data_IF_034803733612
#
_entry.id   IF_034803733612
#
_cell.length_a   1.000
_cell.length_b   1.000
_cell.length_c   1.000
_cell.angle_alpha   90.00
_cell.angle_beta   90.00
_cell.angle_gamma   90.00
#
_symmetry.space_group_name_H-M   'P 1'
#
loop_
_entity.id
_entity.type
_entity.pdbx_description
1 polymer ?
#
# COMPACT_ATOMS: atom_id res chain seq x y z
N UNK A 1 0.25 -23.64 -70.40
CA UNK A 1 1.28 -23.24 -69.51
C UNK A 1 0.34 -22.93 -67.83
N UNK A 2 0.58 -23.61 -66.91
CA UNK A 2 0.04 -23.41 -65.52
C UNK A 2 0.96 -22.14 -64.66
N UNK A 3 0.39 -20.90 -64.19
CA UNK A 3 1.00 -20.70 -63.05
C UNK A 3 0.12 -19.39 -62.35
N UNK A 4 -1.15 -20.08 -61.94
CA UNK A 4 -1.46 -20.29 -60.18
C UNK A 4 -1.95 -18.58 -59.91
N UNK A 5 -2.90 -18.23 -59.37
CA UNK A 5 -3.43 -17.55 -58.80
C UNK A 5 -3.37 -17.08 -56.98
N UNK A 6 -3.07 -16.03 -57.42
CA UNK A 6 -2.38 -15.35 -56.16
C UNK A 6 -3.72 -14.82 -54.88
N UNK A 7 -3.49 -16.00 -53.67
CA UNK A 7 -4.96 -15.74 -52.74
C UNK A 7 -4.17 -14.37 -51.52
N UNK A 8 -5.01 -13.61 -51.40
CA UNK A 8 -4.74 -13.00 -50.05
C UNK A 8 -4.97 -11.41 -50.31
N UNK A 9 -5.74 -10.87 -51.48
CA UNK A 9 -6.42 -9.48 -51.20
C UNK A 9 -7.12 -8.99 -49.96
N UNK A 10 -6.25 -8.20 -48.80
CA UNK A 10 -7.13 -8.05 -48.21
C UNK A 10 -7.90 -6.53 -48.28
N UNK A 11 -9.39 -6.75 -49.06
CA UNK A 11 -9.68 -5.52 -49.25
C UNK A 11 -9.74 -4.65 -47.77
N UNK A 12 -8.98 -3.53 -47.75
CA UNK A 12 -8.97 -2.26 -47.30
C UNK A 12 -9.67 -1.58 -47.63
N UNK A 13 -11.40 -1.42 -47.07
CA UNK A 13 -12.47 -0.28 -47.12
C UNK A 13 -12.01 0.86 -47.25
N UNK A 14 -11.34 1.59 -47.64
CA UNK A 14 -10.77 3.15 -47.60
C UNK A 14 -11.74 3.68 -46.71
N UNK A 15 -11.98 4.06 -45.88
CA UNK A 15 -12.35 5.08 -45.38
C UNK A 15 -12.48 6.24 -45.51
N UNK A 16 -13.27 7.27 -45.11
CA UNK A 16 -12.84 8.90 -45.19
C UNK A 16 -12.29 9.00 -43.68
N UNK A 17 -11.56 9.90 -43.46
CA UNK A 17 -11.50 10.94 -42.18
C UNK A 17 -12.66 11.34 -41.71
N UNK A 18 -13.66 11.35 -41.98
CA UNK A 18 -14.92 11.63 -41.03
C UNK A 18 -15.47 10.81 -40.75
N UNK A 19 -15.30 9.51 -41.83
CA UNK A 19 -16.19 8.23 -41.77
C UNK A 19 -15.27 7.15 -39.99
N UNK A 20 -14.17 7.15 -40.37
CA UNK A 20 -13.03 6.72 -40.03
C UNK A 20 -13.27 7.56 -37.82
N UNK A 21 -13.10 9.00 -37.92
CA UNK A 21 -13.94 9.53 -36.90
C UNK A 21 -15.04 9.62 -36.34
N UNK A 22 -16.02 9.37 -37.24
CA UNK A 22 -17.42 9.02 -36.17
C UNK A 22 -17.16 7.41 -35.69
N UNK A 23 -16.59 6.66 -36.38
CA UNK A 23 -16.59 5.20 -36.47
C UNK A 23 -15.92 5.43 -34.61
N UNK A 24 -14.54 6.31 -34.61
CA UNK A 24 -14.30 6.03 -33.21
C UNK A 24 -14.79 6.93 -32.21
N UNK A 25 -15.44 7.79 -32.50
CA UNK A 25 -16.39 8.32 -31.15
C UNK A 25 -17.57 7.59 -31.18
N UNK A 26 -18.01 6.51 -32.03
CA UNK A 26 -18.79 5.39 -31.46
C UNK A 26 -18.17 4.66 -30.69
N UNK A 27 -17.01 4.34 -30.61
CA UNK A 27 -16.55 3.41 -29.58
C UNK A 27 -15.95 4.42 -28.13
N UNK A 28 -16.06 5.68 -28.08
CA UNK A 28 -16.09 6.50 -27.04
C UNK A 28 -16.52 6.22 -25.26
N UNK A 29 -15.13 6.05 -24.71
CA UNK A 29 -15.81 5.71 -23.45
C UNK A 29 -16.12 7.05 -22.20
N UNK A 30 -16.91 6.92 -21.19
CA UNK A 30 -16.59 8.41 -20.24
C UNK A 30 -15.13 8.24 -19.79
N UNK A 31 -14.61 8.62 -19.36
CA UNK A 31 -13.39 9.73 -18.70
C UNK A 31 -13.19 9.84 -17.42
N UNK A 32 -13.39 9.47 -16.26
CA UNK A 32 -13.41 10.35 -15.00
C UNK A 32 -12.10 9.79 -14.10
N UNK A 33 -11.80 10.67 -13.11
CA UNK A 33 -11.00 10.63 -12.19
C UNK A 33 -10.98 10.54 -10.66
N UNK A 34 -9.67 10.20 -9.75
CA UNK A 34 -10.14 10.06 -8.52
C UNK A 34 -8.95 10.60 -7.77
N UNK A 35 -8.90 10.65 -6.82
CA UNK A 35 -7.26 11.38 -5.86
C UNK A 35 -7.18 10.32 -4.70
N UNK A 36 -6.33 9.24 -4.56
CA UNK A 36 -5.94 8.53 -3.23
C UNK A 36 -5.17 9.67 -2.11
N UNK A 37 -5.66 9.70 -1.13
CA UNK A 37 -5.32 10.53 -0.17
C UNK A 37 -5.45 9.53 1.34
N UNK A 38 -4.11 9.95 1.72
CA UNK A 38 -4.53 9.35 3.21
C UNK A 38 -3.79 10.16 4.56
N UNK A 39 -4.22 10.35 5.45
CA UNK A 39 -3.09 10.99 6.29
C UNK A 39 -1.83 10.03 6.93
N UNK A 40 -1.91 10.77 7.88
CA UNK A 40 -0.29 10.18 8.87
C UNK A 40 -0.26 8.86 9.16
N UNK A 41 -1.59 8.16 9.77
CA UNK A 41 -1.75 7.05 10.23
C UNK A 41 -1.99 5.96 9.04
N UNK A 42 -2.11 6.42 7.51
CA UNK A 42 -2.51 5.43 6.30
C UNK A 42 -3.57 5.18 6.16
N UNK A 43 -4.71 5.82 7.07
CA UNK A 43 -6.28 5.71 6.88
C UNK A 43 -6.80 6.46 5.13
N UNK A 44 -7.21 6.46 4.83
CA UNK A 44 -7.61 6.95 3.18
C UNK A 44 -9.06 7.76 3.37
N UNK A 45 -8.95 9.11 2.81
CA UNK A 45 -9.92 9.94 3.17
C UNK A 45 -10.89 9.67 1.63
N UNK A 46 -12.29 9.34 2.44
CA UNK A 46 -13.11 8.79 1.72
C UNK A 46 -14.27 10.13 1.97
N UNK A 47 -15.48 10.62 0.78
CA UNK A 47 -16.52 11.58 0.96
C UNK A 47 -17.52 10.48 1.39
N UNK A 48 -18.28 10.97 2.26
CA UNK A 48 -20.18 11.29 2.24
C UNK A 48 -20.89 11.92 0.88
N UNK A 49 -21.38 11.44 0.09
CA UNK A 49 -22.02 12.30 -0.93
C UNK A 49 -23.15 12.64 -0.63
N UNK A 50 -24.63 12.90 -0.64
CA UNK A 50 -26.11 13.24 -0.73
C UNK A 50 -27.21 12.41 -1.24
N UNK A 51 -25.80 11.94 -2.74
CA UNK A 51 -27.13 10.95 -3.44
C UNK A 51 -26.74 9.89 -4.05
N UNK A 52 -25.98 8.91 -3.23
CA UNK A 52 -25.78 7.71 -2.71
C UNK A 52 -25.23 7.19 -1.38
N UNK A 53 -25.37 6.04 -1.14
CA UNK A 53 -25.03 5.32 0.20
C UNK A 53 -23.77 5.16 0.37
N UNK A 54 -23.19 5.01 -0.65
CA UNK A 54 -21.75 4.51 -0.64
C UNK A 54 -20.96 5.75 -0.87
N UNK A 55 -20.00 5.34 0.16
CA UNK A 55 -18.70 6.35 0.12
C UNK A 55 -17.51 6.57 -1.26
N UNK A 56 -16.89 7.77 -1.66
CA UNK A 56 -15.88 7.89 -2.90
C UNK A 56 -14.63 8.14 -2.55
N UNK A 57 -14.04 8.02 -3.42
CA UNK A 57 -12.53 8.89 -3.14
C UNK A 57 -12.75 10.35 -3.59
N UNK A 58 -12.41 11.67 -3.62
CA UNK A 58 -12.34 12.75 -4.41
C UNK A 58 -12.35 12.29 -5.76
N UNK A 59 -12.91 12.97 -6.54
CA UNK A 59 -12.98 13.15 -7.78
C UNK A 59 -14.12 12.95 -8.60
N UNK A 60 -14.52 12.82 -10.09
CA UNK A 60 -15.75 13.05 -10.74
C UNK A 60 -14.83 12.86 -12.32
N UNK A 61 -16.06 13.16 -13.41
CA UNK A 61 -15.98 13.00 -14.04
C UNK A 61 -15.19 14.22 -15.33
N UNK A 62 -14.46 13.65 -16.35
CA UNK A 62 -13.66 14.75 -16.68
C UNK A 62 -14.63 15.66 -17.66
N UNK A 63 -14.26 16.91 -17.86
CA UNK A 63 -15.28 18.03 -18.92
C UNK A 63 -14.42 17.57 -20.36
N UNK A 64 -14.70 18.51 -21.45
CA UNK A 64 -14.35 18.23 -22.87
C UNK A 64 -13.01 19.12 -22.99
N UNK A 65 -12.26 18.38 -23.34
CA UNK A 65 -10.55 18.36 -23.49
C UNK A 65 -10.37 18.79 -22.08
N UNK A 66 -9.95 18.41 -21.16
CA UNK A 66 -9.46 18.15 -19.89
C UNK A 66 -9.00 17.16 -19.72
N UNK A 67 -7.83 17.24 -19.23
CA UNK A 67 -6.72 16.00 -19.37
C UNK A 67 -7.23 15.21 -17.55
N UNK A 68 -6.70 14.23 -17.26
CA UNK A 68 -6.94 13.52 -16.15
C UNK A 68 -6.52 14.41 -14.99
N UNK A 69 -5.02 15.10 -14.61
CA UNK A 69 -4.62 15.47 -13.93
C UNK A 69 -5.46 16.44 -13.29
N UNK A 70 -5.83 17.29 -14.97
CA UNK A 70 -6.74 18.69 -14.37
C UNK A 70 -7.74 18.88 -13.87
N UNK A 71 -8.29 17.64 -14.04
CA UNK A 71 -9.57 17.11 -13.40
C UNK A 71 -9.38 16.62 -12.22
N UNK A 72 -8.58 15.70 -12.03
CA UNK A 72 -8.22 15.53 -10.41
C UNK A 72 -8.15 16.82 -9.64
N UNK A 73 -7.50 18.01 -9.85
CA UNK A 73 -6.93 18.93 -9.27
C UNK A 73 -8.25 20.50 -9.29
N UNK A 74 -8.73 19.95 -10.34
CA UNK A 74 -10.22 20.94 -10.50
C UNK A 74 -10.75 20.19 -9.21
N UNK A 75 -11.53 18.86 -9.20
CA UNK A 75 -12.28 18.40 -8.06
C UNK A 75 -11.96 18.77 -6.61
N UNK A 76 -10.37 18.16 -6.74
CA UNK A 76 -9.78 18.63 -5.19
C UNK A 76 -9.97 19.86 -4.54
N UNK A 77 -10.44 20.81 -5.55
CA UNK A 77 -10.59 22.54 -5.28
C UNK A 77 -12.05 22.40 -4.93
N UNK A 78 -12.62 22.08 -6.32
CA UNK A 78 -14.86 22.25 -5.97
C UNK A 78 -14.90 21.33 -4.77
N UNK A 79 -14.54 20.23 -4.61
CA UNK A 79 -14.86 19.37 -3.35
C UNK A 79 -14.35 19.56 -1.96
N UNK A 80 -12.74 19.82 -1.70
CA UNK A 80 -12.31 19.65 -0.72
C UNK A 80 -11.67 21.38 -0.30
N UNK A 81 -11.57 22.22 -1.57
CA UNK A 81 -11.45 23.81 -1.16
C UNK A 81 -9.86 23.67 -1.33
N UNK A 82 -9.29 22.83 -1.95
CA UNK A 82 -7.71 22.75 -1.74
C UNK A 82 -6.60 22.45 -3.26
N UNK A 83 -6.54 23.35 -3.23
CA UNK A 83 -5.47 23.05 -4.37
C UNK A 83 -4.05 21.88 -4.06
N UNK A 84 -3.50 20.99 -4.59
CA UNK A 84 -3.11 19.81 -4.55
C UNK A 84 -2.32 19.70 -6.19
N UNK A 85 -1.01 19.80 -6.39
CA UNK A 85 -0.10 19.03 -7.51
C UNK A 85 -0.35 17.84 -7.74
N UNK A 86 -1.03 17.22 -8.84
CA UNK A 86 -1.24 16.31 -9.05
C UNK A 86 -0.23 15.47 -10.16
N UNK A 87 0.96 14.71 -10.10
CA UNK A 87 1.80 14.45 -10.57
C UNK A 87 2.08 12.86 -10.98
N UNK A 88 1.69 12.02 -9.98
CA UNK A 88 1.71 11.07 -9.91
C UNK A 88 0.69 9.92 -10.07
N UNK A 89 0.63 9.26 -11.45
CA UNK A 89 -0.76 7.96 -11.22
C UNK A 89 -0.30 7.01 -10.68
N UNK A 90 -1.68 6.45 -9.82
CA UNK A 90 -1.62 5.14 -8.99
C UNK A 90 -2.29 3.73 -9.83
N UNK A 91 -2.92 4.26 -10.46
CA UNK A 91 -4.39 3.08 -11.39
C UNK A 91 -4.58 4.02 -12.47
N UNK A 92 -5.00 3.21 -13.41
CA UNK A 92 -5.61 3.50 -14.95
C UNK A 92 -6.74 2.32 -14.60
N UNK A 93 -8.21 2.73 -14.60
CA UNK A 93 -8.98 1.41 -14.47
C UNK A 93 -10.17 1.32 -16.05
N UNK A 94 -10.30 0.17 -16.60
CA UNK A 94 -10.95 0.36 -17.27
C UNK A 94 -12.10 -0.32 -16.42
N UNK A 95 -13.30 0.47 -16.74
CA UNK A 95 -14.72 -0.09 -15.87
C UNK A 95 -15.69 0.05 -17.28
N UNK A 96 -15.88 -1.93 -17.47
CA UNK A 96 -16.71 -2.23 -18.83
C UNK A 96 -18.34 -2.04 -18.32
N UNK A 97 -19.13 -1.56 -19.28
CA UNK A 97 -20.69 -1.40 -18.96
C UNK A 97 -21.34 -2.38 -18.26
N UNK A 98 -20.95 -3.51 -17.63
CA UNK A 98 -21.62 -4.37 -16.95
C UNK A 98 -21.08 -3.88 -15.35
N UNK A 99 -19.99 -3.39 -15.35
CA UNK A 99 -18.88 -2.58 -14.37
C UNK A 99 -19.50 -2.23 -13.23
N UNK A 100 -19.85 -1.07 -13.43
CA UNK A 100 -20.94 -0.24 -12.91
C UNK A 100 -22.83 -0.16 -12.78
N UNK A 101 -23.41 -0.57 -11.81
CA UNK A 101 -24.97 -0.59 -11.48
C UNK A 101 -25.36 0.40 -11.83
N UNK A 102 -25.15 1.07 -13.04
CA UNK A 102 -26.44 2.03 -13.66
C UNK A 102 -27.92 1.56 -13.81
N UNK A 103 -28.56 3.13 -14.05
CA UNK A 103 -29.72 2.73 -14.97
C UNK A 103 -29.65 2.38 -16.05
N UNK A 104 -30.07 1.51 -17.01
CA UNK A 104 -30.58 1.23 -17.96
C UNK A 104 -30.47 2.68 -19.21
N UNK A 105 -31.28 3.62 -19.09
CA UNK A 105 -31.59 4.64 -19.58
C UNK A 105 -30.23 5.60 -19.27
N UNK A 106 -28.96 5.53 -18.46
CA UNK A 106 -27.82 5.99 -18.66
C UNK A 106 -26.77 5.76 -19.64
N UNK A 107 -27.72 4.30 -20.14
CA UNK A 107 -26.71 3.76 -21.52
C UNK A 107 -25.28 3.76 -21.47
N UNK A 108 -24.24 3.27 -20.40
CA UNK A 108 -23.31 3.52 -19.67
C UNK A 108 -22.54 3.08 -21.06
N UNK A 109 -21.10 3.75 -21.58
CA UNK A 109 -20.38 2.79 -22.67
C UNK A 109 -19.18 2.22 -21.94
N UNK A 110 -18.98 2.44 -20.52
CA UNK A 110 -17.68 2.11 -20.16
C UNK A 110 -16.85 3.11 -19.78
N UNK A 111 -16.32 3.46 -19.08
CA UNK A 111 -15.48 4.30 -18.41
C UNK A 111 -13.58 3.90 -18.40
N UNK A 112 -12.88 4.94 -18.76
CA UNK A 112 -11.40 4.97 -18.00
C UNK A 112 -11.24 5.74 -17.05
N UNK A 113 -10.98 5.47 -15.81
CA UNK A 113 -11.02 5.95 -14.36
C UNK A 113 -9.37 6.25 -14.35
N UNK A 114 -9.19 7.11 -14.05
CA UNK A 114 -7.55 7.69 -13.52
C UNK A 114 -7.45 7.48 -12.25
N UNK A 115 -6.81 7.28 -11.09
CA UNK A 115 -6.45 7.89 -9.93
C UNK A 115 -5.23 8.40 -9.43
N UNK A 116 -5.12 9.10 -9.25
CA UNK A 116 -3.15 10.02 -8.61
C UNK A 116 -3.32 10.13 -7.40
N UNK A 117 -1.99 10.07 -6.72
CA UNK A 117 -1.29 10.04 -5.89
C UNK A 117 -1.67 11.74 -5.02
N UNK A 118 -2.29 11.68 -4.23
CA UNK A 118 -2.66 13.10 -3.33
C UNK A 118 -1.88 13.12 -2.06
N UNK A 119 -1.18 12.41 -2.10
CA UNK A 119 -0.21 12.37 -1.11
C UNK A 119 -0.59 11.95 0.53
N UNK A 120 0.04 12.17 1.63
CA UNK A 120 -0.02 11.81 3.30
C UNK A 120 -0.44 13.66 3.72
N UNK A 121 -1.26 13.88 4.17
CA UNK A 121 -2.14 14.48 4.71
C UNK A 121 -1.88 15.06 6.35
N UNK A 122 -1.50 15.84 7.16
CA UNK A 122 -1.16 15.82 8.84
C UNK A 122 -2.90 16.45 9.03
N UNK A 123 -2.51 16.75 10.56
CA UNK A 123 -4.24 17.38 11.09
C UNK A 123 -4.12 18.66 9.89
N UNK A 124 -3.51 19.62 10.67
CA UNK A 124 -3.55 20.61 9.74
C UNK A 124 -4.05 20.82 8.53
N UNK A 125 -3.60 20.03 7.57
CA UNK A 125 -4.11 20.07 6.27
C UNK A 125 -5.92 19.68 6.38
N UNK A 126 -6.00 18.76 6.20
CA UNK A 126 -7.05 18.15 7.03
C UNK A 126 -8.31 19.16 7.93
N UNK A 127 -7.95 19.80 8.78
CA UNK A 127 -8.90 21.07 9.33
C UNK A 127 -9.06 21.58 8.54
N UNK A 128 -8.03 22.55 7.23
CA UNK A 128 -8.09 23.29 6.19
C UNK A 128 -9.64 22.70 5.35
N UNK A 129 -9.61 22.02 4.95
CA UNK A 129 -10.88 21.24 4.26
C UNK A 129 -12.56 21.71 4.33
N UNK A 130 -12.78 22.20 3.19
CA UNK A 130 -13.69 23.07 2.86
C UNK A 130 -14.73 22.34 1.95
N UNK A 131 -15.65 21.53 2.21
CA UNK A 131 -16.46 20.64 1.60
C UNK A 131 -17.57 21.17 1.15
N UNK A 132 -17.78 20.83 -0.40
CA UNK A 132 -19.01 21.23 -1.49
C UNK A 132 -20.07 21.31 -0.52
N UNK A 133 -20.87 22.83 -0.13
CA UNK A 133 -22.17 22.49 0.09
C UNK A 133 -22.92 21.98 -0.85
N UNK A 134 -23.62 20.98 -0.38
CA UNK A 134 -24.93 20.46 -1.42
C UNK A 134 -24.45 19.08 -2.10
N UNK A 135 -23.26 18.82 -2.27
CA UNK A 135 -22.30 18.09 -3.06
C UNK A 135 -21.81 16.59 -1.73
N UNK A 136 -20.76 17.26 -0.71
CA UNK A 136 -20.66 16.93 -0.47
C UNK A 136 -20.78 16.80 1.38
N UNK A 137 -21.31 16.12 1.78
CA UNK A 137 -21.73 16.00 3.36
C UNK A 137 -20.54 15.56 4.45
N UNK A 138 -19.84 15.39 3.95
CA UNK A 138 -18.42 15.75 4.71
C UNK A 138 -17.14 14.73 4.07
N UNK A 139 -16.43 14.51 4.71
CA UNK A 139 -15.08 13.27 4.96
C UNK A 139 -14.84 12.44 6.05
N UNK A 140 -13.93 11.74 6.11
CA UNK A 140 -13.71 10.57 6.71
C UNK A 140 -12.31 10.08 6.75
N UNK A 141 -11.22 10.03 7.04
CA UNK A 141 -9.94 9.07 6.89
C UNK A 141 -10.11 7.84 7.73
N UNK A 142 -10.41 6.60 6.52
CA UNK A 142 -11.00 5.16 7.24
C UNK A 142 -9.53 4.03 7.00
N UNK A 143 -9.86 3.28 7.84
CA UNK A 143 -9.10 2.27 7.82
C UNK A 143 -9.33 1.42 6.17
N UNK A 144 -8.51 1.39 5.41
CA UNK A 144 -8.33 0.30 4.13
C UNK A 144 -8.88 -0.46 4.05
N UNK A 145 -9.47 -1.49 5.37
CA UNK A 145 -10.53 -2.22 5.39
C UNK A 145 -11.43 -2.59 5.52
N UNK A 146 -11.73 -0.90 5.88
CA UNK A 146 -13.52 -1.11 6.13
C UNK A 146 -13.55 -0.35 4.54
N UNK A 147 -12.82 -0.13 3.39
CA UNK A 147 -13.53 0.58 2.34
C UNK A 147 -14.38 -0.66 1.62
N UNK A 148 -14.25 -1.82 1.41
CA UNK A 148 -14.90 -2.51 1.16
C UNK A 148 -16.49 -2.79 1.77
N UNK A 149 -16.75 -2.25 2.92
CA UNK A 149 -17.94 -2.25 3.47
C UNK A 149 -18.50 -0.72 3.11
N UNK A 150 -17.59 0.14 2.69
CA UNK A 150 -17.98 1.39 2.83
C UNK A 150 -18.05 1.88 1.48
N UNK A 151 -17.86 1.61 0.63
CA UNK A 151 -17.65 1.89 -1.16
C UNK A 151 -18.71 0.78 -1.65
N UNK A 152 -18.59 1.17 -3.24
CA UNK A 152 -19.06 0.60 -4.27
C UNK A 152 -18.00 -0.47 -4.58
N UNK A 153 -18.12 -2.31 -4.42
CA UNK A 153 -17.21 -3.06 -4.29
C UNK A 153 -16.16 -2.90 -5.83
N UNK A 154 -16.08 -2.24 -6.79
CA UNK A 154 -15.48 -1.97 -7.95
C UNK A 154 -14.57 -0.54 -7.50
N UNK A 155 -14.89 0.69 -6.83
CA UNK A 155 -14.67 1.17 -6.42
C UNK A 155 -13.41 0.89 -4.99
N UNK A 156 -14.28 0.31 -4.50
CA UNK A 156 -13.18 -0.69 -3.49
C UNK A 156 -11.60 -1.02 -3.69
N UNK A 157 -12.28 -1.77 -4.51
CA UNK A 157 -10.92 -2.53 -5.46
C UNK A 157 -10.13 -1.49 -6.04
N UNK A 158 -10.58 -1.19 -6.80
CA UNK A 158 -9.67 0.23 -7.42
C UNK A 158 -9.08 0.93 -6.25
N UNK A 159 -9.60 1.25 -4.99
CA UNK A 159 -8.95 2.05 -4.52
C UNK A 159 -7.48 1.71 -3.42
N UNK A 160 -8.03 0.32 -3.08
CA UNK A 160 -7.08 -0.73 -2.57
C UNK A 160 -5.67 -1.06 -3.63
N UNK A 161 -6.62 -1.23 -4.89
CA UNK A 161 -5.23 -1.37 -5.89
C UNK A 161 -4.13 -0.07 -6.01
N UNK A 162 -4.88 1.22 -5.95
CA UNK A 162 -4.11 1.94 -5.70
C UNK A 162 -3.43 2.34 -4.88
N UNK A 163 -3.92 2.29 -3.37
CA UNK A 163 -3.10 2.42 -2.15
C UNK A 163 -1.77 0.73 -2.38
N UNK A 164 -1.93 -0.16 -3.11
CA UNK A 164 -0.75 -1.15 -3.17
C UNK A 164 0.27 -0.77 -4.08
N UNK A 165 -0.48 0.08 -5.26
CA UNK A 165 0.66 0.38 -6.58
C UNK A 165 1.54 1.73 -5.32
N UNK A 166 0.74 2.64 -4.51
CA UNK A 166 1.57 3.57 -3.90
C UNK A 166 2.82 2.66 -3.37
N UNK A 167 2.32 1.58 -2.38
CA UNK A 167 3.61 1.76 -1.07
C UNK A 167 4.62 0.53 -2.51
N UNK A 168 4.14 -0.35 -3.16
CA UNK A 168 4.87 -1.21 -3.71
C UNK A 168 5.97 -0.50 -4.39
N UNK A 169 5.78 0.96 -5.12
CA UNK A 169 6.88 2.06 -5.21
C UNK A 169 6.69 1.75 -7.38
N UNK A 170 5.79 0.91 -7.77
CA UNK A 170 5.60 0.68 -9.41
C UNK A 170 5.22 1.83 -9.98
N UNK A 171 4.89 2.29 -11.51
CA UNK A 171 3.97 3.08 -11.59
C UNK A 171 2.60 2.23 -12.15
N UNK A 172 1.76 2.81 -12.50
CA UNK A 172 0.15 2.97 -12.33
C UNK A 172 0.09 1.59 -12.21
N UNK A 173 -1.02 1.14 -11.63
CA UNK A 173 -1.61 -0.46 -12.05
C UNK A 173 -2.91 -0.15 -13.11
N UNK A 174 -2.65 -0.98 -14.09
CA UNK A 174 -3.95 -1.35 -14.37
C UNK A 174 -4.71 -2.47 -14.59
N UNK A 175 -6.02 -1.79 -14.42
CA UNK A 175 -7.15 -2.74 -13.83
C UNK A 175 -7.85 -2.49 -14.90
N UNK A 176 -9.08 -3.82 -14.65
CA UNK A 176 -9.89 -4.02 -15.23
C UNK A 176 -11.43 -4.26 -13.90
N UNK A 177 -12.52 -3.86 -13.99
CA UNK A 177 -13.17 -3.20 -13.12
C UNK A 177 -12.95 -3.46 -12.12
N UNK A 178 -11.37 -3.12 -11.12
CA UNK A 178 -10.93 -2.68 -10.06
C UNK A 178 -9.46 -3.81 -10.00
N UNK A 179 -10.08 -4.79 -10.73
CA UNK A 179 -9.23 -5.78 -10.46
C UNK A 179 -7.90 -6.21 -11.49
N UNK A 180 -6.17 -6.22 -10.31
CA UNK A 180 -5.14 -5.65 -11.76
C UNK A 180 -4.45 -6.62 -12.45
N UNK A 181 -4.53 -6.30 -13.74
CA UNK A 181 -4.46 -7.22 -14.92
C UNK A 181 -2.89 -7.35 -14.67
N UNK A 182 -1.41 -7.26 -13.78
CA UNK A 182 -0.70 -7.51 -13.41
C UNK A 182 -0.29 -7.40 -12.22
N UNK A 183 -0.96 -8.46 -11.38
CA UNK A 183 -0.95 -8.57 -9.66
C UNK A 183 0.86 -8.68 -8.98
N UNK A 184 0.55 -7.49 -8.62
CA UNK A 184 1.87 -7.32 -7.58
C UNK A 184 2.17 -8.07 -6.21
N UNK A 185 2.85 -8.58 -5.67
CA UNK A 185 3.16 -9.35 -4.37
C UNK A 185 2.02 -8.71 -3.27
N UNK A 186 2.12 -7.51 -3.10
CA UNK A 186 1.28 -6.62 -2.03
C UNK A 186 -0.26 -7.12 -2.81
N UNK A 187 -0.94 -7.28 -3.91
CA UNK A 187 -2.36 -7.77 -4.55
C UNK A 187 -2.29 -9.49 -4.28
N UNK A 188 -1.45 -10.42 -4.48
CA UNK A 188 -1.86 -11.59 -4.34
C UNK A 188 -1.85 -12.01 -2.98
N UNK A 189 -1.36 -11.08 -2.32
CA UNK A 189 -1.49 -11.66 -0.47
C UNK A 189 -2.62 -11.02 0.01
N UNK A 190 -3.49 -9.82 -0.62
CA UNK A 190 -4.55 -8.81 -0.34
C UNK A 190 -4.46 -8.07 0.72
N UNK A 191 -2.69 -7.52 0.14
CA UNK A 191 -2.52 -6.34 1.42
C UNK A 191 -3.70 -5.46 1.90
N UNK A 192 -3.71 -5.10 3.20
CA UNK A 192 -5.11 -3.87 3.49
C UNK A 192 -6.73 -4.47 3.68
N UNK A 193 -6.89 -5.54 3.41
CA UNK A 193 -7.57 -6.23 3.38
C UNK A 193 -8.24 -6.39 5.11
N UNK A 194 -6.94 -6.48 6.28
CA UNK A 194 -7.37 -6.80 7.36
C UNK A 194 -6.94 -5.51 8.21
N UNK A 195 -7.66 -4.95 9.25
CA UNK A 195 -7.53 -4.20 10.34
C UNK A 195 -5.79 -3.90 10.66
N UNK A 196 -5.24 -2.78 10.04
CA UNK A 196 -3.94 -3.25 10.59
C UNK A 196 -3.68 -2.91 12.34
N UNK A 197 -3.02 -3.59 12.79
CA UNK A 197 -2.63 -3.12 14.56
C UNK A 197 -2.01 -1.73 14.69
N UNK A 198 -2.77 -1.31 15.78
CA UNK A 198 -3.05 0.17 16.13
C UNK A 198 -2.11 0.04 17.19
N UNK A 199 -0.52 1.09 16.78
CA UNK A 199 0.32 0.75 17.44
C UNK A 199 0.95 2.97 17.77
N UNK A 200 -0.41 3.28 18.45
CA UNK A 200 0.21 4.29 18.66
C UNK A 200 0.38 4.95 19.52
N UNK A 201 1.85 4.45 19.87
CA UNK A 201 2.65 4.67 21.21
C UNK A 201 3.98 5.58 20.72
N UNK A 202 4.53 6.29 22.11
CA UNK A 202 5.32 6.82 21.94
C UNK A 202 6.71 6.60 21.41
N UNK A 203 7.24 7.22 20.74
CA UNK A 203 8.44 6.09 20.62
C UNK A 203 10.02 7.10 21.55
N UNK A 204 10.39 6.12 22.21
CA UNK A 204 11.72 6.69 22.80
C UNK A 204 12.90 5.89 22.36
N UNK A 205 13.91 6.88 21.81
CA UNK A 205 15.57 6.02 21.32
C UNK A 205 16.41 5.80 23.00
N UNK A 206 17.13 4.26 22.38
CA UNK A 206 17.35 4.00 23.41
C UNK A 206 16.46 2.43 24.44
N UNK A 207 16.94 2.24 25.86
CA UNK A 207 16.88 1.15 26.54
C UNK A 207 15.67 1.74 27.26
N UNK A 208 14.55 0.78 27.55
CA UNK A 208 13.22 0.59 28.45
C UNK A 208 13.58 1.13 29.49
N UNK A 209 12.97 1.82 30.06
CA UNK A 209 12.79 2.27 31.49
C UNK A 209 13.17 1.17 32.57
N UNK A 210 13.89 1.19 33.43
CA UNK A 210 14.58 0.19 34.44
C UNK A 210 13.28 -0.25 35.27
N UNK A 211 13.06 -1.72 35.33
CA UNK A 211 12.32 -2.71 35.35
C UNK A 211 11.05 -2.65 34.97
N UNK A 212 10.55 -2.16 33.94
CA UNK A 212 9.40 -1.86 32.89
C UNK A 212 9.42 -3.19 32.28
N UNK A 213 8.32 -4.01 32.45
CA UNK A 213 8.48 -5.90 31.65
C UNK A 213 8.39 -4.91 30.03
N UNK A 214 9.39 -6.33 29.37
CA UNK A 214 9.39 -6.16 27.67
C UNK A 214 8.45 -7.38 27.00
N UNK A 215 7.38 -7.35 26.73
CA UNK A 215 6.55 -7.93 26.34
C UNK A 215 6.77 -8.38 24.54
N UNK A 216 7.65 -7.36 23.85
CA UNK A 216 7.71 -7.84 22.16
C UNK A 216 9.06 -7.30 22.09
N UNK A 217 9.80 -7.76 20.98
CA UNK A 217 10.66 -7.28 20.47
C UNK A 217 10.78 -7.70 19.15
N UNK A 218 10.75 -6.45 18.64
CA UNK A 218 10.58 -6.36 16.77
C UNK A 218 11.97 -5.79 16.33
N UNK A 219 11.93 -6.65 15.02
CA UNK A 219 13.39 -6.69 14.37
C UNK A 219 13.35 -5.87 13.19
N UNK A 220 14.06 -5.21 12.92
CA UNK A 220 14.26 -4.27 10.64
C UNK A 220 15.67 -4.97 11.25
N UNK A 221 15.17 -6.06 9.88
CA UNK A 221 16.09 -6.70 9.72
C UNK A 221 16.64 -6.82 8.19
N UNK A 222 17.81 -5.67 7.98
CA UNK A 222 18.27 -5.66 6.67
C UNK A 222 18.85 -6.29 5.88
N UNK A 223 19.12 -6.44 4.64
CA UNK A 223 19.64 -7.17 2.98
C UNK A 223 20.87 -5.85 3.19
N UNK A 224 21.45 -6.99 2.43
CA UNK A 224 23.21 -5.83 2.06
C UNK A 224 22.74 -4.62 1.34
N UNK A 225 21.56 -4.70 0.32
CA UNK A 225 21.51 -3.43 -0.22
C UNK A 225 20.32 -1.88 0.70
N UNK A 226 20.53 -2.31 1.99
CA UNK A 226 19.44 -1.91 2.54
C UNK A 226 18.55 -1.69 2.67
N UNK A 227 17.36 -2.58 1.98
CA UNK A 227 15.81 -3.09 2.16
C UNK A 227 16.31 -3.84 3.59
N UNK A 228 14.96 -3.77 3.81
CA UNK A 228 14.68 -4.37 5.28
C UNK A 228 13.70 -5.64 4.97
N UNK A 229 13.48 -6.28 5.53
CA UNK A 229 12.58 -8.22 5.51
C UNK A 229 11.49 -7.72 6.14
N UNK A 230 10.36 -8.03 5.56
CA UNK A 230 8.62 -7.61 6.09
C UNK A 230 8.15 -9.13 5.70
N UNK A 231 7.80 -9.84 7.01
CA UNK A 231 6.69 -10.56 6.27
C UNK A 231 5.34 -10.64 5.89
N UNK A 232 4.43 -11.14 5.13
CA UNK A 232 3.04 -10.97 5.08
C UNK A 232 2.52 -12.07 4.73
N UNK A 233 1.56 -12.18 5.79
CA UNK A 233 0.52 -13.26 6.52
C UNK A 233 -0.05 -13.89 4.52
N UNK A 234 0.20 -14.93 3.69
CA UNK A 234 -1.17 -14.39 2.86
C UNK A 234 -2.27 -15.14 3.25
N UNK A 235 -3.27 -15.40 4.33
CA UNK A 235 -4.22 -15.86 4.62
C UNK A 235 -5.20 -14.72 4.68
N UNK A 236 -4.83 -13.28 5.49
CA UNK A 236 -5.14 -12.20 5.54
C UNK A 236 -4.56 -10.83 4.83
N UNK A 237 -3.20 -10.78 4.37
CA UNK A 237 -3.26 -9.68 4.15
C UNK A 237 -2.02 -8.85 5.46
N UNK A 238 -1.99 -9.37 6.11
CA UNK A 238 -1.35 -8.40 7.16
C UNK A 238 -0.12 -9.15 6.95
N UNK A 239 0.60 -7.32 6.74
CA UNK A 239 2.36 -7.53 7.43
C UNK A 239 2.54 -7.38 8.64
N UNK A 240 3.58 -7.93 9.30
CA UNK A 240 4.60 -8.23 10.28
C UNK A 240 6.56 -7.52 10.37
N UNK A 241 6.83 -7.10 10.85
CA UNK A 241 8.43 -7.36 11.07
C UNK A 241 8.79 -8.07 12.24
N UNK A 242 9.37 -9.57 11.96
CA UNK A 242 10.13 -10.47 12.86
C UNK A 242 9.92 -10.11 13.76
N UNK A 243 10.14 -11.08 14.99
CA UNK A 243 10.01 -10.88 16.33
C UNK A 243 8.70 -11.33 17.09
N UNK A 244 8.70 -11.43 18.63
CA UNK A 244 7.92 -11.94 19.14
C UNK A 244 8.24 -11.62 20.84
N UNK A 245 7.73 -12.53 21.94
CA UNK A 245 7.59 -12.23 23.22
C UNK A 245 9.25 -12.85 23.93
N UNK A 246 9.56 -11.91 24.83
CA UNK A 246 10.79 -12.23 25.85
C UNK A 246 10.21 -13.44 26.43
N UNK A 247 10.93 -14.52 26.40
CA UNK A 247 10.55 -15.84 27.31
C UNK A 247 11.48 -16.12 28.62
N UNK A 248 10.66 -17.01 29.07
CA UNK A 248 12.04 -17.47 30.56
C UNK A 248 13.64 -18.23 30.47
N UNK A 249 13.20 -19.09 29.20
CA UNK A 249 13.97 -19.93 28.49
C UNK A 249 15.73 -19.15 28.01
N UNK A 250 14.92 -18.05 27.69
CA UNK A 250 16.37 -17.06 26.87
C UNK A 250 16.79 -16.34 28.21
N UNK A 251 16.61 -16.20 29.58
CA UNK A 251 17.11 -14.92 30.31
C UNK A 251 15.85 -13.95 30.33
N UNK A 252 14.99 -14.08 29.00
CA UNK A 252 13.64 -12.92 28.86
C UNK A 252 14.74 -12.04 27.82
N UNK A 253 15.74 -11.95 27.27
CA UNK A 253 16.25 -10.92 26.66
C UNK A 253 16.16 -11.09 25.26
N UNK A 254 15.93 -9.69 25.03
CA UNK A 254 15.07 -9.39 23.94
C UNK A 254 16.09 -9.59 22.84
N UNK A 255 17.37 -9.76 22.55
CA UNK A 255 18.12 -9.80 21.62
C UNK A 255 18.30 -11.40 20.80
N UNK A 256 18.33 -12.26 22.19
CA UNK A 256 17.83 -13.73 21.88
C UNK A 256 16.40 -13.89 21.25
N UNK A 257 15.32 -13.55 21.91
CA UNK A 257 13.86 -13.01 21.48
C UNK A 257 14.39 -13.13 19.82
N UNK A 258 15.03 -12.12 19.44
CA UNK A 258 14.62 -11.28 17.78
C UNK A 258 15.57 -12.74 17.18
N UNK A 259 17.11 -13.02 17.53
CA UNK A 259 17.23 -14.17 17.03
C UNK A 259 16.73 -15.40 16.89
N UNK A 260 15.59 -15.84 17.71
CA UNK A 260 14.79 -16.68 17.56
C UNK A 260 13.58 -17.01 16.84
N UNK A 261 12.81 -15.68 16.91
CA UNK A 261 11.59 -15.53 15.57
C UNK A 261 12.41 -15.15 14.73
N UNK A 262 13.18 -14.81 13.86
CA UNK A 262 14.22 -14.75 12.71
C UNK A 262 13.91 -15.30 11.86
N UNK A 263 14.65 -16.81 12.93
CA UNK A 263 14.93 -18.68 12.25
C UNK A 263 13.40 -18.87 12.58
N UNK A 264 12.40 -18.98 13.46
CA UNK A 264 11.10 -19.45 13.46
C UNK A 264 10.06 -18.61 12.24
N UNK A 265 9.85 -17.81 12.23
CA UNK A 265 9.04 -16.87 11.40
C UNK A 265 9.30 -16.63 9.54
N UNK A 266 10.77 -16.60 9.54
CA UNK A 266 11.36 -15.57 8.40
C UNK A 266 12.58 -17.22 8.01
N UNK A 267 13.09 -17.82 8.40
CA UNK A 267 14.07 -19.12 8.16
C UNK A 267 15.22 -17.80 7.84
N UNK A 268 15.76 -16.73 9.10
CA UNK A 268 16.01 -16.04 8.56
C UNK A 268 17.37 -16.30 9.82
N UNK A 269 18.58 -15.90 9.40
CA UNK A 269 20.02 -15.96 10.10
C UNK A 269 20.41 -14.31 9.99
N UNK A 270 20.59 -13.91 11.49
CA UNK A 270 20.76 -12.05 11.68
C UNK A 270 22.35 -12.44 12.42
N UNK A 271 23.13 -11.21 12.31
CA UNK A 271 24.00 -10.29 12.70
C UNK A 271 23.28 -10.61 14.50
N UNK A 272 24.51 -9.99 15.64
CA UNK A 272 24.27 -9.30 16.58
C UNK A 272 23.32 -8.34 16.60
N UNK A 273 21.76 -8.45 16.88
CA UNK A 273 21.14 -7.60 16.81
C UNK A 273 21.29 -6.02 17.96
N UNK A 274 20.95 -4.97 17.45
CA UNK A 274 21.08 -3.58 17.86
C UNK A 274 19.99 -2.63 18.30
N UNK A 275 20.02 -2.70 19.87
CA UNK A 275 18.21 -1.92 19.78
C UNK A 275 18.74 -0.27 19.60
N UNK A 276 17.31 -0.37 18.38
CA UNK A 276 16.84 1.22 18.03
C UNK A 276 16.41 2.03 19.19
N UNK A 277 16.00 1.59 19.87
CA UNK A 277 14.00 2.07 20.98
C UNK A 277 13.27 1.29 21.34
N UNK A 278 12.39 1.91 22.20
CA UNK A 278 11.30 1.40 22.72
C UNK A 278 10.11 2.21 22.81
N UNK A 279 9.13 1.42 22.49
CA UNK A 279 7.65 1.60 22.49
C UNK A 279 6.98 1.42 24.25
N UNK A 280 6.78 2.77 25.05
CA UNK A 280 5.95 2.12 26.36
C UNK A 280 4.68 2.22 26.10
N UNK A 281 4.26 1.51 26.64
CA UNK A 281 2.45 0.93 26.57
C UNK A 281 2.05 0.76 28.05
N UNK A 282 1.66 2.16 28.91
CA UNK A 282 1.22 2.17 30.24
C UNK A 282 -0.26 1.67 30.42
N UNK A 283 -0.97 1.19 29.25
CA UNK A 283 -2.40 1.01 29.28
C UNK A 283 -2.59 -0.24 28.82
N UNK A 284 -1.44 -1.46 28.60
CA UNK A 284 -1.59 -2.54 28.41
C UNK A 284 -2.54 -3.31 29.18
N UNK A 285 -3.38 -4.03 28.66
CA UNK A 285 -4.09 -4.94 29.76
C UNK A 285 -3.75 -5.94 30.74
N UNK A 286 -2.61 -6.66 30.63
CA UNK A 286 -1.70 -7.09 31.34
C UNK A 286 -0.73 -6.68 32.03
N UNK A 287 -0.89 -4.94 32.32
CA UNK A 287 0.14 -4.04 32.93
C UNK A 287 1.07 -3.27 32.61
N UNK A 288 1.55 -2.20 32.74
CA UNK A 288 2.38 -1.78 32.23
C UNK A 288 3.53 -2.33 31.81
N UNK A 289 4.14 -1.95 30.01
CA UNK A 289 5.16 -2.56 29.48
C UNK A 289 5.81 -1.65 28.90
N UNK A 290 6.62 -2.27 28.15
CA UNK A 290 7.12 -1.77 26.77
C UNK A 290 7.65 -2.89 25.93
N UNK A 291 7.89 -2.18 24.29
CA UNK A 291 8.27 -3.40 23.53
C UNK A 291 9.07 -2.36 22.76
N UNK A 292 10.20 -3.29 22.54
CA UNK A 292 11.60 -2.72 21.67
C UNK A 292 11.61 -3.35 20.25
N UNK A 293 12.30 -1.64 19.61
CA UNK A 293 12.50 -2.02 18.25
C UNK A 293 14.33 -2.04 17.97
N UNK A 294 14.54 -3.28 17.86
CA UNK A 294 15.67 -3.60 17.38
C UNK A 294 16.22 -3.90 15.96
N UNK A 295 17.43 -3.66 15.55
CA UNK A 295 18.01 -3.98 14.22
C UNK A 295 19.17 -4.83 14.24
N UNK A 296 18.97 -5.66 12.98
CA UNK A 296 19.77 -6.39 12.70
C UNK A 296 20.18 -6.78 11.03
N UNK A 297 21.46 -7.02 10.58
CA UNK A 297 21.75 -7.47 9.35
C UNK A 297 21.36 -8.83 9.08
N UNK A 298 20.89 -9.05 7.97
CA UNK A 298 20.59 -10.38 7.31
C UNK A 298 21.69 -11.12 6.98
N UNK A 299 22.13 -12.05 7.21
CA UNK A 299 23.60 -12.96 7.46
C UNK A 299 23.23 -14.57 6.23
N UNK A 300 22.10 -15.12 6.69
CA UNK A 300 21.18 -16.12 5.97
C UNK A 300 19.82 -15.92 5.77
N UNK A 301 19.30 -16.95 4.54
CA UNK A 301 17.76 -17.01 4.74
C UNK A 301 17.58 -18.54 4.12
N UNK A 302 16.91 -19.34 4.81
CA UNK A 302 17.06 -20.99 4.44
C UNK A 302 15.34 -21.12 3.49
N UNK A 303 15.01 -22.09 2.81
CA UNK A 303 13.82 -22.76 2.97
C UNK A 303 12.90 -22.14 3.63
N UNK A 304 11.93 -21.40 3.18
CA UNK A 304 10.55 -21.37 4.17
C UNK A 304 9.98 -22.27 4.71
N UNK A 305 9.63 -22.26 6.34
CA UNK A 305 8.68 -23.06 6.72
C UNK A 305 7.74 -22.55 7.96
N UNK A 306 6.86 -23.31 7.76
CA UNK A 306 5.68 -22.79 8.97
C UNK A 306 6.36 -22.69 10.28
N UNK A 307 6.08 -21.45 10.61
CA UNK A 307 6.45 -20.74 12.14
C UNK A 307 5.68 -22.48 13.27
N UNK A 308 6.42 -22.38 14.19
CA UNK A 308 6.66 -23.77 14.91
C UNK A 308 5.32 -23.41 15.85
N UNK A 309 5.17 -21.93 16.15
CA UNK A 309 4.19 -21.50 17.51
C UNK A 309 2.64 -21.32 16.49
N UNK A 310 2.48 -20.78 15.73
CA UNK A 310 1.30 -20.78 14.64
C UNK A 310 1.28 -21.52 13.33
N UNK A 311 1.73 -21.99 13.15
CA UNK A 311 1.66 -23.19 11.76
C UNK A 311 1.68 -22.46 10.80
N UNK A 312 1.78 -21.03 10.88
CA UNK A 312 1.77 -20.38 9.99
C UNK A 312 3.00 -19.52 8.81
N UNK A 313 2.70 -20.02 7.67
CA UNK A 313 3.92 -19.76 6.46
C UNK A 313 3.44 -18.66 5.86
N UNK A 314 5.01 -17.55 6.44
CA UNK A 314 4.57 -16.37 5.89
C UNK A 314 5.56 -15.88 4.92
N UNK A 315 4.85 -15.13 3.25
CA UNK A 315 5.62 -14.92 2.30
C UNK A 315 6.46 -13.68 3.01
N UNK A 316 8.10 -13.99 2.61
CA UNK A 316 9.00 -12.76 3.11
C UNK A 316 9.19 -11.95 1.96
N UNK A 317 9.42 -10.72 2.08
CA UNK A 317 9.66 -9.42 0.96
C UNK A 317 10.50 -8.59 1.74
N UNK A 318 11.51 -8.25 0.51
CA UNK A 318 12.27 -6.92 1.17
C UNK A 318 11.74 -5.89 0.10
N UNK A 319 11.66 -4.76 1.42
CA UNK A 319 11.22 -2.98 0.94
C UNK A 319 12.01 -2.33 1.39
N UNK A 320 12.20 -0.56 1.07
CA UNK A 320 12.61 -0.08 1.58
C UNK A 320 11.99 0.17 3.42
N UNK A 321 12.74 0.72 3.98
CA UNK A 321 12.20 0.95 5.08
C UNK A 321 10.86 2.16 5.14
N UNK A 322 10.78 2.77 4.55
CA UNK A 322 10.00 3.99 3.98
C UNK A 322 8.19 3.13 3.81
N UNK A 323 8.38 2.07 2.43
CA UNK A 323 7.96 1.11 2.53
C UNK A 323 7.08 0.12 3.45
N UNK A 324 7.82 -0.16 3.99
CA UNK A 324 7.79 -0.84 5.36
C UNK A 324 6.69 0.06 6.47
N UNK A 325 6.90 1.27 6.62
CA UNK A 325 5.91 2.01 7.56
C UNK A 325 4.91 2.15 6.82
N UNK A 326 4.47 2.40 5.62
CA UNK A 326 3.51 2.50 4.91
C UNK A 326 2.40 1.38 4.55
N UNK A 327 3.39 0.25 5.19
CA UNK A 327 2.26 -1.19 5.61
C UNK A 327 2.05 -1.09 6.93
N UNK A 328 2.00 -0.36 8.26
CA UNK A 328 1.94 -0.38 8.98
C UNK A 328 0.60 1.30 9.62
N UNK A 329 0.79 0.70 10.90
CA UNK A 329 -0.54 2.43 11.36
C UNK A 329 -0.22 2.40 12.89
N UNK A 330 1.27 3.05 12.15
CA UNK A 330 2.05 3.75 13.66
C UNK A 330 1.80 5.37 13.56
N UNK A 331 1.02 5.87 12.64
CA UNK A 331 1.28 6.99 13.18
C UNK A 331 2.13 7.69 12.52
N UNK A 332 2.21 9.43 13.48
CA UNK A 332 3.70 10.04 13.29
C UNK A 332 4.81 9.35 14.07
N UNK A 333 4.45 8.77 14.93
CA UNK A 333 5.54 8.02 15.41
C UNK A 333 6.47 7.00 14.68
N UNK A 334 5.93 6.81 13.48
CA UNK A 334 6.60 6.21 12.69
C UNK A 334 7.83 6.82 11.87
N UNK A 335 7.95 8.17 11.80
CA UNK A 335 8.89 8.75 11.26
C UNK A 335 10.23 9.26 12.25
N UNK A 336 10.12 9.04 13.78
CA UNK A 336 10.88 8.94 14.49
C UNK A 336 11.59 7.36 14.32
N UNK A 337 11.11 5.86 14.43
CA UNK A 337 11.30 5.25 14.44
C UNK A 337 12.13 4.74 13.12
N UNK A 338 11.52 5.58 11.96
CA UNK A 338 12.63 5.54 10.77
C UNK A 338 13.63 6.29 10.24
N UNK A 339 13.99 7.30 11.28
CA UNK A 339 15.38 8.34 11.54
C UNK A 339 16.08 7.13 12.47
N UNK A 340 15.69 6.47 13.49
CA UNK A 340 16.60 5.48 14.30
C UNK A 340 16.72 3.97 13.64
N UNK A 341 16.00 4.21 12.34
CA UNK A 341 16.11 2.81 11.25
C UNK A 341 17.35 3.06 10.70
N UNK A 342 17.61 4.37 9.83
CA UNK A 342 18.73 4.87 9.04
C UNK A 342 19.54 5.37 9.77
N UNK A 343 19.74 5.51 11.39
CA UNK A 343 20.93 5.62 11.98
C UNK A 343 21.82 4.33 12.06
N UNK A 344 20.73 3.04 12.55
CA UNK A 344 20.96 1.72 12.44
C UNK A 344 21.62 1.19 10.98
N UNK A 345 20.80 1.59 10.11
CA UNK A 345 21.52 0.80 8.82
C UNK A 345 22.91 2.03 8.05
N UNK A 346 22.90 3.29 8.57
CA UNK A 346 24.73 3.77 8.45
C UNK A 346 25.55 3.35 9.35
N UNK A 347 24.89 2.57 10.29
CA UNK A 347 26.06 2.16 11.69
C UNK A 347 26.41 0.77 11.18
N UNK A 348 25.39 -0.01 10.07
CA UNK A 348 26.18 -1.19 9.72
C UNK A 348 26.69 -0.86 8.11
N UNK A 349 27.01 0.31 7.85
CA UNK A 349 27.73 0.90 6.69
C UNK A 349 26.65 0.04 5.18
N UNK A 350 25.69 0.16 5.35
CA UNK A 350 24.51 -0.21 4.37
C UNK A 350 24.29 1.01 3.43
N UNK A 351 23.58 0.62 1.96
CA UNK A 351 23.75 2.08 1.44
C UNK A 351 21.96 2.37 2.10
N UNK A 352 21.78 2.97 1.14
CA UNK A 352 20.21 3.76 0.99
C UNK A 352 19.17 2.90 -0.20
N UNK A 353 18.85 2.23 0.66
CA UNK A 353 17.73 1.15 -0.41
C UNK A 353 17.39 2.34 -1.26
N UNK A 354 17.10 2.14 -2.79
CA UNK A 354 16.02 2.98 -3.86
C UNK A 354 14.69 2.42 -3.65
N UNK A 355 14.16 3.43 -3.68
CA UNK A 355 12.40 2.81 -3.52
C UNK A 355 11.85 1.28 -4.69
N UNK A 356 11.50 0.47 -4.68
CA UNK A 356 10.94 -0.23 -5.70
C UNK A 356 10.18 -1.17 -5.48
N UNK A 357 9.59 -1.89 -6.53
CA UNK A 357 8.65 -3.35 -6.09
C UNK A 357 9.38 -4.28 -5.15
N UNK A 358 8.55 -4.42 -4.21
CA UNK A 358 8.68 -5.56 -3.10
C UNK A 358 8.96 -6.56 -4.01
N UNK A 359 10.09 -7.13 -3.04
CA UNK A 359 11.13 -8.19 -3.57
C UNK A 359 10.50 -9.45 -3.11
N UNK A 360 10.00 -10.31 -3.27
CA UNK A 360 9.84 -11.68 -2.56
C UNK A 360 10.96 -12.50 -2.67
N UNK A 361 11.21 -13.05 -1.51
CA UNK A 361 12.58 -13.85 -1.14
C UNK A 361 11.89 -14.98 -1.56
N UNK A 362 12.54 -16.20 -2.51
CA UNK A 362 12.41 -17.50 -2.41
C UNK A 362 12.89 -18.31 -1.22
N UNK A 363 12.63 -19.98 -1.77
CA UNK A 363 12.80 -20.47 -0.64
C UNK A 363 14.18 -21.39 -0.51
N UNK A 364 15.67 -20.24 -1.05
CA UNK A 364 16.58 -20.22 -0.21
C UNK A 364 17.25 -19.27 -1.22
N UNK A 365 17.72 -17.88 -0.74
CA UNK A 365 18.44 -16.64 -1.21
C UNK A 365 19.50 -16.50 -0.66
N UNK A 366 20.59 -16.40 -2.00
CA UNK A 366 21.68 -15.90 -2.18
C UNK A 366 22.09 -14.59 -1.93
N UNK A 367 22.11 -13.86 -0.66
CA UNK A 367 21.78 -12.44 -0.43
C UNK A 367 23.17 -11.51 -0.89
N UNK A 368 24.25 -12.33 -1.39
CA UNK A 368 25.32 -11.95 -2.19
C UNK A 368 24.69 -11.17 -3.21
N UNK A 369 23.86 -11.98 -4.06
CA UNK A 369 23.13 -11.46 -5.14
C UNK A 369 22.41 -10.14 -5.46
N UNK A 370 21.77 -9.47 -3.94
CA UNK A 370 21.33 -8.60 -3.27
C UNK A 370 22.00 -7.44 -3.76
#
# INVERSE_FOLDING_TARGET
MTTTSTPGERSGVTMTDEAYGALRASHALWAGTSVLITDQHGRVLVQRVGYRPTRLLPGGALDPGESPAQGAARELREELGLAVPLTRGLAVDWVSPAGRRTSPAVRFPGELLHVFDGGVWNEDRIASIRPAPGEIEGVDFVEPADLPALMAPDDARRALSALRARVNGTGPAILEDGLPLAPTLLDRVNTFTRHRAVHHLPWHEGPAAAGLPVRQSWGWLFAPDGRVLVLLDPANGAACLPGGTPEPENDRSPAATLIREALEEASARISPPVLLGNLPDPEHSAGPCTRLRMAAVLTDIGPSRPDPATGQTYLRALATPEQVIELFNWGPTGADQLTAVHHARARFALPRATRQPLTELPDATDLSTL
#
